data_IF_259370499745
#
_entry.id   IF_259370499745
#
_cell.length_a   1.000
_cell.length_b   1.000
_cell.length_c   1.000
_cell.angle_alpha   90.00
_cell.angle_beta   90.00
_cell.angle_gamma   90.00
#
_symmetry.space_group_name_H-M   'P 1'
#
loop_
_entity.id
_entity.type
_entity.pdbx_description
1 polymer ?
#
# COMPACT_ATOMS: atom_id res chain seq x y z
N UNK A 1 29.91 28.28 -23.60
CA UNK A 1 29.38 27.35 -22.19
C UNK A 1 28.26 27.52 -22.14
N UNK A 2 27.47 26.39 -22.21
CA UNK A 2 25.71 25.93 -22.24
C UNK A 2 25.65 25.90 -20.09
N UNK A 3 24.87 27.28 -20.01
CA UNK A 3 24.87 26.84 -18.69
C UNK A 3 24.05 25.82 -18.14
N UNK A 4 24.48 24.95 -16.94
CA UNK A 4 24.04 23.87 -15.94
C UNK A 4 22.65 23.99 -16.13
N UNK A 5 21.38 23.22 -16.25
CA UNK A 5 20.69 23.10 -15.89
C UNK A 5 20.33 23.58 -13.96
N UNK A 6 19.79 24.52 -13.82
CA UNK A 6 18.95 24.51 -12.09
C UNK A 6 18.37 23.11 -12.04
N UNK A 7 18.94 22.55 -10.78
CA UNK A 7 18.27 21.57 -10.08
C UNK A 7 16.88 21.89 -9.33
N UNK A 8 15.94 21.72 -9.64
CA UNK A 8 15.20 22.35 -8.33
C UNK A 8 14.63 21.01 -7.30
N UNK A 9 14.39 21.92 -6.18
CA UNK A 9 14.17 20.62 -5.14
C UNK A 9 12.63 20.04 -5.22
N UNK A 10 12.58 18.51 -4.71
CA UNK A 10 11.47 18.44 -5.07
C UNK A 10 10.91 17.40 -3.42
N UNK A 11 9.69 17.80 -2.95
CA UNK A 11 9.08 17.53 -1.70
C UNK A 11 8.02 16.88 -2.29
N UNK A 12 7.36 15.53 -1.13
CA UNK A 12 6.53 14.89 -1.58
C UNK A 12 6.48 14.47 -0.10
N UNK A 13 4.61 15.11 -0.12
CA UNK A 13 4.12 14.80 1.21
C UNK A 13 2.65 13.95 0.47
N UNK A 14 2.79 12.62 0.73
CA UNK A 14 1.17 11.81 1.50
C UNK A 14 0.63 12.29 3.04
N UNK A 15 -0.69 13.02 2.64
CA UNK A 15 -1.21 13.73 3.80
C UNK A 15 -2.87 13.12 4.15
N UNK A 16 -3.71 12.42 3.18
CA UNK A 16 -4.71 11.76 3.61
C UNK A 16 -5.02 10.32 3.02
N UNK A 17 -5.57 9.51 3.93
CA UNK A 17 -6.39 8.57 3.37
C UNK A 17 -7.36 8.09 3.78
N UNK A 18 -8.34 7.82 2.60
CA UNK A 18 -9.87 7.96 2.87
C UNK A 18 -10.84 6.94 1.80
N UNK A 19 -11.54 6.24 1.82
CA UNK A 19 -12.15 5.46 1.37
C UNK A 19 -11.38 4.93 0.03
N UNK A 20 -10.79 4.18 -0.05
CA UNK A 20 -9.79 3.94 -0.61
C UNK A 20 -8.90 4.43 -1.65
N UNK A 21 -8.82 5.75 -0.69
CA UNK A 21 -7.63 6.94 -1.88
C UNK A 21 -6.63 7.19 -0.80
N UNK A 22 -5.73 7.32 -1.17
CA UNK A 22 -3.81 7.60 -0.99
C UNK A 22 -3.52 8.70 -1.19
N UNK A 23 -3.93 9.82 -0.49
CA UNK A 23 -3.78 11.27 -1.41
C UNK A 23 -2.16 12.11 -1.02
N UNK A 24 -1.68 12.68 -2.56
CA UNK A 24 -0.55 13.15 -1.76
C UNK A 24 -0.05 14.35 -3.08
N UNK A 25 1.25 15.12 -2.07
CA UNK A 25 0.73 16.65 -3.17
C UNK A 25 2.67 16.71 -3.13
N UNK A 26 2.56 17.00 -4.36
CA UNK A 26 4.20 17.25 -4.90
C UNK A 26 4.51 18.56 -5.54
N UNK A 27 5.28 19.16 -4.78
CA UNK A 27 6.25 20.83 -5.02
C UNK A 27 7.24 20.30 -5.72
N UNK A 28 7.85 20.88 -6.90
CA UNK A 28 8.71 21.42 -7.45
C UNK A 28 8.98 22.80 -7.90
N UNK A 29 9.81 23.11 -6.81
CA UNK A 29 10.28 24.94 -7.27
C UNK A 29 8.62 25.33 -7.05
N UNK A 30 8.28 25.66 -8.07
CA UNK A 30 6.76 27.05 -8.20
C UNK A 30 5.96 26.03 -8.74
N UNK A 31 5.83 24.76 -8.79
CA UNK A 31 4.81 23.79 -9.73
C UNK A 31 4.27 22.59 -8.19
N UNK A 32 2.78 22.98 -8.48
CA UNK A 32 2.66 21.92 -7.21
C UNK A 32 1.33 21.33 -8.75
N UNK A 33 1.81 19.72 -7.75
CA UNK A 33 0.75 18.69 -8.11
C UNK A 33 0.26 17.76 -7.45
N UNK A 34 -0.98 17.87 -6.77
CA UNK A 34 -1.76 17.17 -6.29
C UNK A 34 -3.04 16.11 -6.56
N UNK A 35 -2.90 14.77 -6.25
CA UNK A 35 -3.36 14.11 -6.77
C UNK A 35 -3.32 12.61 -5.37
N UNK A 36 -4.04 11.08 -6.17
CA UNK A 36 -4.48 10.77 -5.06
C UNK A 36 -4.18 9.08 -6.05
N UNK A 37 -3.33 8.53 -5.34
CA UNK A 37 -3.87 7.00 -5.59
C UNK A 37 -4.73 6.02 -5.26
N UNK A 38 -5.43 5.00 -5.89
CA UNK A 38 -6.88 4.10 -5.62
C UNK A 38 -6.44 2.75 -5.29
N UNK A 39 -7.00 2.27 -4.54
CA UNK A 39 -7.07 1.03 -4.42
C UNK A 39 -7.41 -0.06 -5.12
N UNK A 40 -8.60 0.48 -6.00
CA UNK A 40 -9.16 -0.01 -7.33
C UNK A 40 -8.11 -0.21 -8.28
N UNK A 41 -7.43 0.75 -8.45
CA UNK A 41 -5.92 0.10 -9.20
C UNK A 41 -4.75 0.56 -8.39
N UNK A 42 -4.85 -0.44 -7.65
CA UNK A 42 -3.40 -0.09 -7.04
C UNK A 42 -1.58 -0.13 -7.79
N UNK A 43 -1.15 1.48 -7.57
CA UNK A 43 -0.18 2.00 -8.15
C UNK A 43 1.20 0.83 -7.40
N UNK A 44 1.03 0.78 -6.43
CA UNK A 44 2.34 0.90 -4.98
C UNK A 44 3.33 -0.64 -5.72
N UNK A 45 3.01 -1.28 -6.31
CA UNK A 45 3.98 -2.78 -6.88
C UNK A 45 4.81 -1.71 -7.78
N UNK A 46 3.90 -1.12 -9.18
CA UNK A 46 4.96 -0.04 -10.50
C UNK A 46 5.64 0.75 -9.36
N UNK A 47 4.78 1.38 -8.81
CA UNK A 47 5.72 3.02 -8.11
C UNK A 47 6.62 1.94 -7.48
N UNK A 48 6.85 1.29 -6.57
CA UNK A 48 7.70 0.80 -5.74
C UNK A 48 9.05 0.14 -6.72
N UNK A 49 8.77 -0.22 -8.11
CA UNK A 49 9.63 -0.80 -9.07
C UNK A 49 10.27 0.17 -9.83
N UNK A 50 9.44 1.19 -9.75
CA UNK A 50 10.26 2.57 -10.73
C UNK A 50 11.19 3.00 -9.49
N UNK A 51 10.50 3.46 -8.61
CA UNK A 51 11.98 3.98 -7.90
C UNK A 51 13.35 3.05 -7.75
N UNK A 52 13.27 1.53 -7.28
CA UNK A 52 14.03 0.81 -7.07
C UNK A 52 15.06 0.98 -8.48
N UNK A 53 14.58 1.24 -10.01
CA UNK A 53 14.63 0.87 -11.11
C UNK A 53 15.71 2.43 -11.08
N UNK A 54 15.25 3.32 -10.50
CA UNK A 54 16.13 4.47 -10.47
C UNK A 54 17.16 4.72 -9.37
N UNK A 55 17.08 3.38 -8.35
CA UNK A 55 17.81 3.63 -7.07
C UNK A 55 19.17 3.21 -7.70
N UNK A 56 18.98 1.54 -8.83
CA UNK A 56 20.16 0.95 -9.00
C UNK A 56 20.69 1.44 -10.61
N UNK A 57 20.21 3.03 -10.81
CA UNK A 57 20.46 3.57 -11.90
C UNK A 57 20.25 3.61 -13.32
N UNK A 58 19.03 2.78 -13.18
CA UNK A 58 18.47 2.33 -15.04
C UNK A 58 18.31 4.00 -15.46
N UNK A 59 18.86 4.45 -16.36
CA UNK A 59 18.69 5.55 -17.32
C UNK A 59 17.73 6.27 -17.47
N UNK A 60 16.58 5.21 -17.99
CA UNK A 60 14.78 5.43 -18.43
C UNK A 60 14.01 4.67 -17.58
N UNK A 61 13.20 5.38 -17.28
CA UNK A 61 12.26 4.40 -16.75
C UNK A 61 10.97 5.07 -16.59
N UNK A 62 9.76 4.39 -16.36
CA UNK A 62 8.56 5.00 -15.96
C UNK A 62 7.56 4.47 -15.18
N UNK A 63 6.62 4.75 -14.30
CA UNK A 63 5.81 4.25 -14.22
C UNK A 63 4.52 4.96 -14.73
N UNK A 64 3.10 4.39 -14.82
CA UNK A 64 1.54 5.31 -14.92
C UNK A 64 0.91 4.34 -14.25
N UNK A 65 -0.45 5.49 -14.14
CA UNK A 65 -1.49 4.53 -12.76
C UNK A 65 -2.66 4.91 -13.84
N UNK A 66 -4.08 4.24 -13.37
CA UNK A 66 -5.51 4.88 -13.77
C UNK A 66 -5.84 5.48 -12.28
N UNK A 67 -6.21 6.75 -12.26
CA UNK A 67 -6.90 7.45 -11.31
C UNK A 67 -8.47 7.54 -11.66
N UNK A 68 -9.32 6.77 -11.76
CA UNK A 68 -10.43 6.87 -12.03
C UNK A 68 -10.91 7.22 -13.38
N UNK A 69 -10.29 7.44 -14.21
CA UNK A 69 -10.33 8.19 -15.91
C UNK A 69 -9.31 9.27 -15.92
N UNK A 70 -8.15 9.41 -15.15
CA UNK A 70 -7.06 10.32 -15.34
C UNK A 70 -5.69 9.21 -15.39
N UNK A 71 -5.68 9.41 -16.58
CA UNK A 71 -4.21 8.28 -16.54
C UNK A 71 -3.21 9.03 -16.34
N UNK A 72 -2.53 9.08 -15.51
CA UNK A 72 -0.99 9.71 -14.78
C UNK A 72 -0.03 8.96 -14.90
N UNK A 73 1.03 9.71 -15.73
CA UNK A 73 2.52 8.82 -16.03
C UNK A 73 3.51 9.74 -15.52
N UNK A 74 4.39 9.16 -14.88
CA UNK A 74 6.04 9.76 -14.12
C UNK A 74 6.63 9.08 -15.12
N UNK A 75 7.57 10.02 -15.92
CA UNK A 75 8.87 9.58 -16.42
C UNK A 75 10.03 9.77 -15.82
N UNK A 76 11.29 9.50 -15.57
CA UNK A 76 12.29 9.42 -15.01
C UNK A 76 13.26 9.32 -16.43
N UNK A 77 14.44 10.25 -16.82
CA UNK A 77 15.15 9.95 -17.89
C UNK A 77 16.59 11.20 -17.27
N UNK A 78 17.43 10.24 -17.36
CA UNK A 78 18.66 10.63 -17.43
C UNK A 78 19.50 10.97 -19.19
N UNK A 79 19.00 12.34 -19.32
CA UNK A 79 19.47 12.52 -20.52
C UNK A 79 21.11 12.93 -21.05
N UNK A 80 21.56 13.03 -19.86
CA UNK A 80 23.58 13.11 -19.59
C UNK A 80 23.94 12.54 -18.38
N UNK A 81 25.21 13.01 -17.60
CA UNK A 81 25.65 12.41 -16.74
C UNK A 81 25.44 13.18 -15.24
N UNK A 82 24.86 14.62 -15.64
CA UNK A 82 24.61 15.79 -14.69
C UNK A 82 23.10 15.99 -15.24
N UNK A 83 22.44 15.47 -16.28
CA UNK A 83 20.96 15.88 -16.20
C UNK A 83 20.06 14.88 -16.26
N UNK A 84 19.39 15.04 -15.00
CA UNK A 84 18.34 14.04 -14.70
C UNK A 84 17.24 14.94 -15.07
N UNK A 85 15.82 14.18 -15.40
CA UNK A 85 14.52 14.95 -15.66
C UNK A 85 13.49 14.07 -14.91
N UNK A 86 12.76 14.81 -14.18
CA UNK A 86 11.22 14.00 -13.99
C UNK A 86 10.20 14.47 -14.75
N UNK A 87 9.61 14.24 -15.76
CA UNK A 87 8.32 14.68 -16.29
C UNK A 87 7.02 13.64 -15.78
N UNK A 88 5.99 14.14 -15.68
CA UNK A 88 4.63 14.09 -15.08
C UNK A 88 3.53 14.54 -15.90
N UNK A 89 2.79 13.31 -16.21
CA UNK A 89 1.82 13.83 -17.37
C UNK A 89 0.66 13.37 -16.68
N UNK A 90 -0.56 14.00 -17.26
CA UNK A 90 -2.12 13.73 -17.28
C UNK A 90 -2.64 13.38 -18.64
N UNK A 91 -3.27 12.57 -18.54
CA UNK A 91 -3.88 12.36 -20.07
C UNK A 91 -2.96 12.76 -21.52
N UNK A 92 -1.64 12.35 -21.38
CA UNK A 92 -0.82 12.72 -22.66
C UNK A 92 -0.04 14.09 -22.61
N UNK A 93 -0.88 15.26 -21.58
CA UNK A 93 -0.08 16.83 -21.59
C UNK A 93 0.97 16.44 -20.24
N UNK A 94 1.99 17.21 -20.49
CA UNK A 94 2.66 17.44 -19.65
C UNK A 94 2.14 18.01 -18.29
N UNK A 95 1.95 17.97 -17.05
CA UNK A 95 1.51 18.98 -15.96
C UNK A 95 3.22 19.58 -15.45
N UNK A 96 4.51 18.42 -14.95
CA UNK A 96 5.18 18.95 -14.73
C UNK A 96 6.36 18.25 -15.36
N UNK A 97 7.59 19.36 -15.46
CA UNK A 97 8.82 18.94 -16.45
C UNK A 97 9.90 19.95 -15.42
N UNK A 98 10.71 19.15 -14.76
CA UNK A 98 11.96 20.17 -14.27
C UNK A 98 13.18 19.05 -14.13
N UNK A 99 14.69 19.50 -14.15
CA UNK A 99 15.80 18.75 -13.87
C UNK A 99 15.31 18.54 -12.02
N UNK A 100 15.68 17.69 -11.77
CA UNK A 100 15.86 16.81 -10.22
C UNK A 100 16.56 15.68 -10.21
N UNK A 101 17.62 15.82 -9.12
CA UNK A 101 18.15 14.94 -8.96
C UNK A 101 17.78 13.44 -8.36
N UNK A 102 18.01 12.32 -9.20
CA UNK A 102 17.48 10.98 -8.94
C UNK A 102 17.33 10.36 -7.57
N UNK A 103 18.47 11.45 -6.77
CA UNK A 103 18.53 10.75 -5.11
C UNK A 103 17.05 11.81 -4.31
N UNK A 104 17.10 12.62 -4.95
CA UNK A 104 15.89 13.63 -4.81
C UNK A 104 14.69 12.80 -5.15
N UNK A 105 14.73 12.38 -6.15
CA UNK A 105 13.24 11.48 -6.17
C UNK A 105 13.13 10.24 -5.54
N UNK A 106 13.89 9.49 -5.26
CA UNK A 106 13.75 8.37 -4.52
C UNK A 106 13.37 8.44 -3.55
N UNK A 107 14.43 9.17 -2.88
CA UNK A 107 14.63 9.99 -0.98
C UNK A 107 13.25 10.66 -0.37
N UNK A 108 12.70 11.53 -1.95
CA UNK A 108 10.96 12.35 -1.73
C UNK A 108 10.11 11.21 -1.29
N UNK A 109 10.11 10.85 -2.17
CA UNK A 109 8.40 9.68 -2.56
C UNK A 109 8.61 8.44 -1.66
N UNK A 110 10.19 7.65 -1.10
CA UNK A 110 10.29 6.64 -0.63
C UNK A 110 10.12 7.08 0.93
N UNK A 111 10.49 8.09 1.62
CA UNK A 111 10.58 8.26 3.01
C UNK A 111 9.24 9.18 2.73
N UNK A 112 8.43 10.14 2.19
CA UNK A 112 6.97 10.64 2.29
C UNK A 112 5.48 9.50 2.57
N UNK A 113 5.76 8.10 1.82
CA UNK A 113 5.00 7.41 1.85
C UNK A 113 5.42 6.59 3.39
N UNK A 114 6.51 6.19 3.34
CA UNK A 114 6.79 5.18 4.92
C UNK A 114 6.30 6.81 5.88
N UNK A 115 6.98 8.01 5.90
CA UNK A 115 6.41 8.54 6.86
C UNK A 115 4.84 8.57 7.58
N UNK A 116 4.20 9.00 6.30
CA UNK A 116 3.37 9.00 6.07
C UNK A 116 2.33 8.10 7.10
N UNK A 117 2.47 6.76 6.35
CA UNK A 117 2.10 5.30 6.72
C UNK A 117 2.78 4.81 8.75
N UNK A 118 3.31 5.59 8.51
CA UNK A 118 3.57 5.99 10.43
C UNK A 118 2.90 6.61 11.09
N UNK A 119 2.20 7.69 10.71
CA UNK A 119 1.69 8.77 11.36
C UNK A 119 -0.03 8.22 11.79
N UNK A 120 -0.24 8.70 12.45
CA UNK A 120 -1.48 8.62 13.17
C UNK A 120 -2.57 8.77 11.99
N UNK A 121 -2.24 9.37 10.73
CA UNK A 121 -3.44 9.91 9.60
C UNK A 121 -3.60 8.96 8.69
N UNK A 122 -2.68 7.79 9.03
CA UNK A 122 -2.70 6.22 8.12
C UNK A 122 -3.65 5.07 8.80
N UNK A 123 -4.68 4.88 8.15
CA UNK A 123 -5.63 4.38 8.81
C UNK A 123 -5.27 3.08 7.64
N UNK A 124 -4.86 2.20 8.13
CA UNK A 124 -4.91 0.98 7.63
C UNK A 124 -6.20 -0.11 6.63
N UNK A 125 -6.75 0.28 7.14
CA UNK A 125 -8.49 -0.28 6.71
C UNK A 125 -8.84 0.47 5.68
N UNK A 126 -8.14 1.63 4.97
CA UNK A 126 -9.17 2.69 3.98
C UNK A 126 -8.20 2.41 3.11
N UNK A 127 -6.96 1.47 3.23
CA UNK A 127 -6.12 1.12 1.80
C UNK A 127 -5.66 -0.06 1.71
N UNK A 128 -5.70 -1.06 3.08
CA UNK A 128 -4.51 -2.17 2.56
C UNK A 128 -6.00 -3.41 3.10
N UNK A 129 -6.14 -4.33 2.29
CA UNK A 129 -7.20 -5.50 2.91
C UNK A 129 -6.79 -6.38 3.99
N UNK A 130 -7.42 -5.88 5.53
CA UNK A 130 -7.12 -6.49 6.53
C UNK A 130 -8.09 -7.69 6.80
N UNK A 131 -7.30 -8.65 6.85
CA UNK A 131 -7.85 -10.26 6.84
C UNK A 131 -8.25 -10.51 8.15
N UNK A 132 -9.33 -11.17 8.57
CA UNK A 132 -10.13 -11.46 9.64
C UNK A 132 -9.30 -11.60 10.97
N UNK A 133 -8.39 -12.93 10.18
CA UNK A 133 -7.22 -13.50 10.80
C UNK A 133 -6.21 -11.97 11.25
N UNK A 134 -5.85 -11.61 11.24
CA UNK A 134 -4.67 -10.25 11.12
C UNK A 134 -5.87 -9.15 12.71
N UNK A 135 -7.27 -9.33 12.28
CA UNK A 135 -7.91 -8.34 13.24
C UNK A 135 -7.52 -8.84 14.59
N UNK A 136 -8.34 -10.77 14.09
CA UNK A 136 -8.02 -11.09 15.54
C UNK A 136 -6.74 -11.70 16.13
N UNK A 137 -5.88 -12.02 15.54
CA UNK A 137 -4.09 -12.05 16.34
C UNK A 137 -4.10 -10.79 17.01
N UNK A 138 -4.49 -9.80 16.16
CA UNK A 138 -4.28 -8.23 17.21
C UNK A 138 -4.94 -8.16 18.76
N UNK A 139 -6.74 -8.98 18.29
CA UNK A 139 -7.35 -8.04 19.13
C UNK A 139 -7.05 -9.42 20.34
N UNK A 140 -6.63 -10.48 19.96
CA UNK A 140 -6.19 -11.79 20.97
C UNK A 140 -5.19 -11.74 21.60
N UNK A 141 -3.96 -10.95 20.83
CA UNK A 141 -2.50 -11.16 20.76
C UNK A 141 -1.88 -12.30 21.05
N UNK A 142 -2.47 -12.57 19.78
CA UNK A 142 -1.21 -14.41 19.50
C UNK A 142 -1.31 -14.40 18.29
N UNK A 143 -0.12 -15.37 17.82
CA UNK A 143 0.31 -15.73 16.31
C UNK A 143 -0.86 -16.27 15.65
N UNK A 144 -1.23 -16.49 14.32
CA UNK A 144 -1.42 -17.44 13.63
C UNK A 144 -2.18 -18.95 14.21
N UNK A 145 -0.71 -19.43 14.35
CA UNK A 145 -0.85 -20.83 14.92
C UNK A 145 -1.86 -20.81 15.98
N UNK A 146 -1.50 -20.25 17.28
CA UNK A 146 -2.08 -19.95 18.28
C UNK A 146 -3.34 -19.61 18.14
N UNK A 147 -3.85 -18.69 17.34
CA UNK A 147 -5.16 -18.36 16.99
C UNK A 147 -6.13 -19.60 16.16
N UNK A 148 -5.32 -20.44 15.44
CA UNK A 148 -6.13 -21.46 14.99
C UNK A 148 -5.92 -22.71 16.01
N UNK A 149 -5.16 -22.76 16.84
CA UNK A 149 -5.34 -23.93 18.18
C UNK A 149 -6.49 -23.46 19.31
N UNK A 150 -6.95 -22.35 18.94
CA UNK A 150 -8.16 -21.40 20.14
C UNK A 150 -9.29 -21.82 18.99
N UNK A 151 -9.26 -21.16 17.94
CA UNK A 151 -9.75 -21.38 17.18
C UNK A 151 -10.88 -22.52 17.17
N UNK A 152 -10.21 -23.69 17.49
CA UNK A 152 -10.51 -25.07 16.97
C UNK A 152 -11.00 -25.67 18.56
N UNK A 153 -10.95 -25.10 19.66
CA UNK A 153 -11.50 -25.24 20.63
C UNK A 153 -12.63 -24.81 20.69
N UNK A 154 -13.10 -24.02 20.33
CA UNK A 154 -14.62 -23.46 20.31
C UNK A 154 -16.09 -24.57 19.44
N UNK A 155 -16.73 -24.10 19.91
CA UNK A 155 -18.04 -24.45 20.10
C UNK A 155 -18.80 -23.75 18.54
N UNK A 156 -19.81 -24.41 17.62
CA UNK A 156 -20.32 -23.50 16.96
C UNK A 156 -20.56 -21.74 17.37
N UNK A 157 -21.73 -22.20 18.74
CA UNK A 157 -21.72 -20.77 19.23
C UNK A 157 -20.54 -19.61 19.46
N UNK A 158 -19.46 -20.10 20.39
CA UNK A 158 -18.03 -19.52 20.47
C UNK A 158 -17.87 -19.03 19.74
N UNK A 159 -17.86 -19.41 18.22
CA UNK A 159 -17.17 -19.02 17.13
C UNK A 159 -18.50 -18.48 16.49
N UNK A 160 -19.44 -18.21 16.95
CA UNK A 160 -20.44 -17.17 15.97
C UNK A 160 -20.58 -15.87 17.34
N UNK A 161 -19.84 -15.73 18.16
CA UNK A 161 -20.02 -14.93 19.20
C UNK A 161 -18.54 -14.13 18.89
N UNK A 162 -17.58 -14.65 19.08
CA UNK A 162 -16.02 -14.06 18.71
C UNK A 162 -16.19 -13.55 16.80
N UNK A 163 -16.55 -14.25 16.34
CA UNK A 163 -16.78 -13.42 14.96
C UNK A 163 -17.77 -12.16 14.72
N UNK A 164 -19.22 -12.45 15.09
CA UNK A 164 -19.60 -11.74 14.81
C UNK A 164 -20.03 -10.55 16.08
N UNK A 165 -19.77 -10.75 17.18
CA UNK A 165 -19.84 -9.14 18.33
C UNK A 165 -18.87 -8.55 18.14
N UNK A 166 -17.87 -8.97 17.20
CA UNK A 166 -16.82 -7.40 16.73
C UNK A 166 -16.94 -6.88 15.48
N UNK A 167 -18.39 -7.25 15.10
CA UNK A 167 -18.53 -6.26 13.94
C UNK A 167 -19.86 -5.19 14.78
N UNK A 168 -19.57 -4.01 14.70
CA UNK A 168 -20.38 -3.29 14.65
C UNK A 168 -20.84 -2.61 13.59
N UNK A 169 -22.06 -2.92 13.38
CA UNK A 169 -23.06 -1.68 12.79
C UNK A 169 -22.47 -1.39 11.66
N UNK A 170 -22.47 -1.66 10.48
CA UNK A 170 -23.08 -1.27 9.37
C UNK A 170 -23.71 -1.98 8.08
N UNK A 171 -22.43 -3.19 7.79
CA UNK A 171 -22.94 -4.10 6.68
C UNK A 171 -23.73 -5.31 6.63
N UNK A 172 -24.73 -5.07 6.59
CA UNK A 172 -25.85 -5.91 6.30
C UNK A 172 -26.14 -6.08 4.36
N UNK A 173 -24.79 -6.97 4.32
CA UNK A 173 -24.82 -7.51 2.64
C UNK A 173 -24.79 -8.74 3.28
N UNK A 174 -25.56 -9.07 1.59
CA UNK A 174 -26.03 -11.03 1.49
C UNK A 174 -24.98 -11.12 1.32
N UNK A 175 -24.89 -12.41 2.39
CA UNK A 175 -23.34 -13.32 2.05
C UNK A 175 -22.53 -13.62 3.21
N UNK A 176 -23.46 -13.55 4.48
CA UNK A 176 -23.02 -14.29 5.83
C UNK A 176 -22.42 -15.66 5.63
N UNK A 177 -20.86 -16.04 5.45
CA UNK A 177 -20.44 -17.18 5.53
C UNK A 177 -20.93 -17.64 7.26
N UNK A 178 -22.15 -18.49 7.38
CA UNK A 178 -22.58 -19.22 8.56
C UNK A 178 -21.61 -20.38 8.77
N UNK A 179 -21.07 -20.71 10.05
CA UNK A 179 -21.03 -21.42 10.19
C UNK A 179 -21.85 -22.65 10.53
N UNK A 180 -21.07 -24.17 9.59
CA UNK A 180 -22.67 -24.98 9.41
C UNK A 180 -22.78 -25.49 10.66
N UNK A 181 -24.48 -25.99 10.84
CA UNK A 181 -24.89 -26.64 12.11
C UNK A 181 -23.97 -27.79 12.28
N UNK A 182 -23.78 -28.77 11.32
CA UNK A 182 -23.23 -29.96 11.71
C UNK A 182 -21.47 -29.43 12.19
N UNK A 183 -20.56 -28.49 12.25
CA UNK A 183 -19.40 -27.84 12.74
C UNK A 183 -19.07 -28.57 14.05
N UNK A 184 -20.15 -28.37 15.16
CA UNK A 184 -20.00 -29.51 16.64
C UNK A 184 -19.53 -30.93 15.74
N UNK A 185 -20.05 -31.22 14.96
CA UNK A 185 -19.73 -33.01 14.61
C UNK A 185 -18.44 -32.85 13.88
N UNK A 186 -17.91 -32.41 13.23
CA UNK A 186 -17.32 -32.10 12.55
C UNK A 186 -15.61 -32.85 13.26
N UNK A 187 -14.51 -33.45 12.23
CA UNK A 187 -13.30 -33.80 12.92
C UNK A 187 -12.39 -32.92 13.00
N UNK A 188 -11.49 -32.40 13.74
CA UNK A 188 -10.43 -31.33 14.04
C UNK A 188 -10.08 -31.02 12.26
N UNK A 189 -9.78 -32.17 11.95
CA UNK A 189 -9.06 -31.66 10.10
C UNK A 189 -10.07 -30.50 9.44
N UNK A 190 -10.88 -30.99 9.44
CA UNK A 190 -12.37 -30.47 8.77
C UNK A 190 -12.38 -29.00 9.04
N UNK A 191 -12.63 -29.13 10.61
CA UNK A 191 -12.81 -27.69 11.42
C UNK A 191 -11.51 -27.01 11.25
N UNK A 192 -10.43 -27.11 11.21
CA UNK A 192 -9.29 -26.80 11.09
C UNK A 192 -9.09 -26.27 9.37
N UNK A 193 -9.63 -27.01 8.04
CA UNK A 193 -9.48 -26.36 6.92
C UNK A 193 -10.55 -25.37 6.88
N UNK A 194 -11.79 -25.55 7.84
CA UNK A 194 -13.01 -24.31 7.61
C UNK A 194 -12.20 -23.15 8.36
N UNK A 195 -11.75 -23.44 9.68
CA UNK A 195 -11.22 -22.17 10.19
C UNK A 195 -10.21 -21.60 9.39
N UNK A 196 -9.00 -22.04 8.62
CA UNK A 196 -8.02 -21.58 8.04
C UNK A 196 -9.03 -20.87 7.00
N UNK A 197 -10.01 -21.29 6.05
CA UNK A 197 -10.38 -20.58 4.58
C UNK A 197 -10.84 -19.62 5.23
N UNK A 198 -11.74 -19.55 6.68
CA UNK A 198 -12.94 -18.51 7.36
C UNK A 198 -11.88 -17.07 7.76
N UNK A 199 -10.87 -17.65 8.43
CA UNK A 199 -10.16 -16.48 8.55
C UNK A 199 -9.19 -15.67 7.52
N UNK A 200 -9.08 -16.41 7.07
CA UNK A 200 -8.18 -16.26 5.66
C UNK A 200 -9.29 -15.13 4.71
N UNK A 201 -10.86 -14.77 5.04
CA UNK A 201 -11.25 -14.37 3.49
C UNK A 201 -11.35 -12.75 4.16
N UNK A 202 -11.02 -12.20 3.02
CA UNK A 202 -11.38 -10.56 3.18
C UNK A 202 -12.51 -10.03 4.23
N UNK A 203 -12.36 -9.30 4.93
CA UNK A 203 -13.05 -8.61 5.84
C UNK A 203 -13.93 -7.94 5.01
N UNK A 204 -13.49 -6.97 4.14
CA UNK A 204 -14.34 -5.51 3.25
C UNK A 204 -13.36 -5.35 1.92
N UNK A 205 -14.37 -6.17 0.52
CA UNK A 205 -13.50 -6.22 -0.79
C UNK A 205 -12.74 -6.95 -1.23
N UNK A 206 -12.76 -7.37 -2.54
CA UNK A 206 -11.89 -8.23 -3.40
C UNK A 206 -10.55 -8.12 -3.77
N UNK A 207 -10.04 -7.42 -2.65
CA UNK A 207 -8.61 -5.73 -3.12
C UNK A 207 -7.25 -6.99 -2.49
N UNK A 208 -6.46 -7.04 -3.01
CA UNK A 208 -4.91 -7.54 -3.18
C UNK A 208 -4.03 -6.85 -3.97
N UNK A 209 -4.16 -5.43 -3.10
CA UNK A 209 -2.84 -4.33 -3.32
C UNK A 209 -1.74 -5.10 -2.32
N UNK A 210 -0.67 -4.41 -2.52
CA UNK A 210 0.62 -4.33 -1.83
C UNK A 210 0.22 -3.81 -0.52
N UNK A 211 0.29 -4.37 0.79
CA UNK A 211 0.45 -3.53 1.90
C UNK A 211 1.59 -3.06 1.82
N UNK A 212 1.49 -1.41 2.57
CA UNK A 212 2.61 -1.02 2.78
C UNK A 212 4.00 -1.25 3.50
N UNK A 213 3.84 -2.60 3.95
CA UNK A 213 5.13 -3.33 4.44
C UNK A 213 5.29 -3.64 4.09
N UNK A 214 5.33 -4.08 2.58
CA UNK A 214 5.59 -4.21 1.29
C UNK A 214 5.98 -3.89 0.37
N UNK A 215 5.84 -2.64 0.27
CA UNK A 215 6.39 -1.22 -0.08
C UNK A 215 7.94 -1.00 0.36
N UNK A 216 8.23 -1.53 1.55
CA UNK A 216 9.85 -1.50 2.33
C UNK A 216 10.75 -2.40 1.02
N UNK A 217 11.67 -1.50 0.93
CA UNK A 217 12.60 -2.18 -0.49
C UNK A 217 14.21 -2.41 0.27
N UNK A 218 14.85 -3.00 0.31
CA UNK A 218 16.55 -3.00 0.82
C UNK A 218 17.27 -2.37 -0.20
N UNK A 219 16.75 -2.50 -1.68
CA UNK A 219 17.47 -1.64 -3.09
C UNK A 219 17.11 -0.66 -2.49
N UNK A 220 16.31 0.21 -2.17
CA UNK A 220 15.90 1.64 -1.80
C UNK A 220 16.94 2.24 -0.90
N UNK A 221 16.52 1.66 0.44
CA UNK A 221 17.17 1.76 1.74
C UNK A 221 19.07 1.78 1.40
N UNK A 222 19.33 0.79 1.12
CA UNK A 222 21.13 0.93 0.40
C UNK A 222 21.40 1.41 -0.24
N UNK A 223 20.35 2.16 -1.11
CA UNK A 223 20.66 3.63 -2.19
C UNK A 223 20.67 4.48 -1.23
N UNK A 224 20.06 4.69 -0.53
CA UNK A 224 19.60 6.40 0.53
C UNK A 224 20.47 5.87 1.89
N UNK A 225 21.33 4.69 2.08
CA UNK A 225 22.39 5.44 3.45
C UNK A 225 21.07 5.15 4.48
N UNK A 226 20.24 4.43 4.10
CA UNK A 226 19.03 4.09 5.88
C UNK A 226 19.86 3.30 6.77
N UNK A 227 20.16 3.68 7.61
CA UNK A 227 20.00 2.17 8.81
C UNK A 227 19.02 1.54 8.94
N UNK A 228 19.17 0.59 8.67
CA UNK A 228 17.91 -0.49 9.24
C UNK A 228 17.65 -0.95 10.73
N UNK A 229 17.43 -0.46 11.10
CA UNK A 229 17.22 -1.15 12.59
C UNK A 229 15.59 -1.97 12.60
N UNK A 230 16.64 -3.57 12.12
CA UNK A 230 15.71 -4.69 12.11
C UNK A 230 15.10 -5.06 13.48
#
# INVERSE_FOLDING_TARGET
>A
MKEKPKIEILTVDFYEVDMGWLYYKLIIGKQIFDNRFTTTFDPLPDFKHWLEAISIGVQQTSFGYDNEGDHIKFNFERVYWDRETLTIYKNERVLIKANIDRQQIVKAFYLGLLTFASSDKFKPEEWETVYLKERLCKTLKVDEENLIKQLLEFDKKELEELLFNHYSYSDATEGKSTIPNEYNAWTNDKKRDFIIKLINEATVYEYDGMKISDFRSSIIEKYLNLEIHI
#
